data_IF_544414221532
#
_entry.id   IF_544414221532
#
_cell.length_a   1.000
_cell.length_b   1.000
_cell.length_c   1.000
_cell.angle_alpha   90.00
_cell.angle_beta   90.00
_cell.angle_gamma   90.00
#
_symmetry.space_group_name_H-M   'P 1'
#
loop_
_entity.id
_entity.type
_entity.pdbx_description
1 polymer ?
#
# COMPACT_ATOMS: atom_id res chain seq x y z
N UNK A 1 24.06 8.30 -20.89
CA UNK A 1 24.37 8.45 -19.20
C UNK A 1 23.15 8.27 -18.22
N UNK A 2 23.08 7.55 -17.32
CA UNK A 2 22.21 7.11 -16.68
C UNK A 2 21.83 8.21 -15.78
N UNK A 3 20.17 8.37 -15.78
CA UNK A 3 20.01 9.32 -14.31
C UNK A 3 20.35 8.95 -12.84
N UNK A 4 20.46 9.63 -11.88
CA UNK A 4 20.90 9.10 -10.79
C UNK A 4 19.36 9.10 -10.15
N UNK A 5 19.36 8.46 -8.71
CA UNK A 5 18.06 8.61 -7.98
C UNK A 5 17.70 10.05 -7.32
N UNK A 6 18.81 10.84 -7.10
CA UNK A 6 18.52 12.10 -7.13
C UNK A 6 17.08 13.28 -7.92
N UNK A 7 18.47 12.72 -8.81
CA UNK A 7 17.49 13.49 -10.49
C UNK A 7 15.98 13.03 -10.65
N UNK A 8 15.95 11.51 -10.88
CA UNK A 8 14.61 11.23 -10.84
C UNK A 8 13.65 12.03 -9.77
N UNK A 9 14.05 11.41 -8.03
CA UNK A 9 12.88 11.99 -7.27
C UNK A 9 12.96 13.79 -7.57
N UNK A 10 13.63 14.79 -7.76
CA UNK A 10 13.72 16.15 -8.70
C UNK A 10 12.49 15.88 -9.43
N UNK A 11 12.65 15.65 -10.49
CA UNK A 11 12.40 15.57 -11.84
C UNK A 11 10.64 14.94 -11.50
N UNK A 12 10.24 13.99 -10.47
CA UNK A 12 8.95 13.27 -10.44
C UNK A 12 8.78 14.37 -9.78
N UNK A 13 8.77 15.50 -8.71
CA UNK A 13 8.18 16.33 -8.06
C UNK A 13 7.86 17.16 -8.80
N UNK A 14 7.70 17.93 -10.12
CA UNK A 14 7.11 18.93 -10.70
C UNK A 14 6.31 17.93 -11.85
N UNK A 15 6.31 17.19 -11.53
CA UNK A 15 4.34 16.32 -12.25
C UNK A 15 3.32 16.03 -11.03
N UNK A 16 2.41 16.51 -11.76
CA UNK A 16 1.25 16.47 -11.01
C UNK A 16 0.96 14.98 -10.57
N UNK A 17 -0.13 14.96 -9.73
CA UNK A 17 0.14 13.96 -8.44
C UNK A 17 -0.46 12.98 -8.86
N UNK A 18 -1.09 12.82 -9.90
CA UNK A 18 -2.15 11.61 -10.71
C UNK A 18 -0.54 10.75 -11.48
N UNK A 19 0.33 11.60 -12.27
CA UNK A 19 1.20 11.24 -12.80
C UNK A 19 2.41 10.82 -12.20
N UNK A 20 2.44 11.27 -10.61
CA UNK A 20 3.78 10.36 -9.80
C UNK A 20 3.15 8.97 -9.25
N UNK A 21 1.34 9.05 -9.12
CA UNK A 21 1.08 7.54 -8.89
C UNK A 21 1.08 6.68 -10.22
N UNK A 22 1.08 7.25 -11.21
CA UNK A 22 1.34 6.20 -12.58
C UNK A 22 2.60 6.14 -12.59
N UNK A 23 3.90 6.88 -12.61
CA UNK A 23 4.98 6.64 -12.03
C UNK A 23 5.78 5.32 -10.98
N UNK A 24 4.93 5.75 -9.97
CA UNK A 24 5.35 4.93 -8.85
C UNK A 24 4.32 3.20 -9.57
N UNK A 25 3.40 3.12 -9.64
CA UNK A 25 2.72 1.98 -9.64
C UNK A 25 3.89 1.36 -11.58
N UNK A 26 4.16 2.07 -12.46
CA UNK A 26 4.96 1.46 -13.23
C UNK A 26 6.11 0.91 -12.87
N UNK A 27 7.08 1.79 -11.21
CA UNK A 27 8.42 1.53 -11.25
C UNK A 27 8.40 -0.30 -10.39
N UNK A 28 6.92 0.04 -9.36
CA UNK A 28 6.65 -0.74 -8.84
C UNK A 28 6.51 -2.52 -9.52
N UNK A 29 5.99 -2.48 -10.81
CA UNK A 29 5.46 -3.47 -11.52
C UNK A 29 6.40 -3.60 -12.27
N UNK A 30 7.43 -3.06 -12.57
CA UNK A 30 9.04 -3.45 -13.26
C UNK A 30 9.38 -4.14 -12.55
N UNK A 31 9.48 -3.92 -10.46
CA UNK A 31 10.42 -4.73 -10.19
C UNK A 31 9.76 -5.90 -9.10
N UNK A 32 8.70 -5.96 -9.17
CA UNK A 32 7.61 -7.16 -8.30
C UNK A 32 6.82 -8.18 -9.62
N UNK A 33 7.14 -7.36 -10.58
CA UNK A 33 6.25 -7.85 -11.79
C UNK A 33 4.66 -8.07 -11.09
N UNK A 34 3.90 -8.28 -11.85
CA UNK A 34 2.40 -8.56 -11.38
C UNK A 34 2.27 -9.32 -10.43
N UNK A 35 0.72 -8.85 -9.47
CA UNK A 35 0.78 -9.64 -8.44
C UNK A 35 0.54 -11.10 -8.86
N UNK A 36 1.16 -11.91 -8.78
CA UNK A 36 0.74 -13.24 -8.64
C UNK A 36 -0.95 -13.82 -8.46
N UNK A 37 -1.94 -14.24 -9.78
CA UNK A 37 -3.16 -14.38 -9.68
C UNK A 37 -3.94 -14.99 -8.27
N UNK A 38 -3.33 -15.82 -8.41
CA UNK A 38 -3.26 -16.50 -6.87
C UNK A 38 -3.07 -16.27 -5.91
N UNK A 39 -2.56 -14.71 -5.49
CA UNK A 39 -2.22 -14.03 -4.16
C UNK A 39 -2.97 -12.67 -4.50
N UNK A 40 -3.49 -12.52 -5.30
CA UNK A 40 -4.83 -11.65 -5.53
C UNK A 40 -5.96 -12.15 -5.31
N UNK A 41 -6.12 -13.44 -5.74
CA UNK A 41 -7.25 -14.55 -5.21
C UNK A 41 -7.53 -14.60 -4.08
N UNK A 42 -6.27 -14.82 -3.20
CA UNK A 42 -6.14 -15.40 -1.90
C UNK A 42 -6.28 -13.66 -0.94
N UNK A 43 -6.10 -12.71 -1.10
CA UNK A 43 -6.37 -11.45 -0.94
C UNK A 43 -7.60 -11.17 -0.69
N UNK A 44 -7.92 -11.27 -1.74
CA UNK A 44 -9.88 -10.82 -1.85
C UNK A 44 -10.84 -12.19 -0.85
N UNK A 45 -10.55 -13.58 -1.01
CA UNK A 45 -10.92 -14.45 0.06
C UNK A 45 -10.94 -13.71 1.18
N UNK A 46 -9.67 -13.88 1.22
CA UNK A 46 -9.16 -13.40 3.29
C UNK A 46 -10.05 -11.97 3.30
N UNK A 47 -10.39 -10.97 3.04
CA UNK A 47 -10.80 -9.83 2.63
C UNK A 47 -12.32 -9.86 2.84
N UNK A 48 -13.00 -10.58 2.05
CA UNK A 48 -14.32 -11.14 2.45
C UNK A 48 -14.82 -11.54 3.69
N UNK A 49 -13.77 -12.73 3.76
CA UNK A 49 -14.01 -12.95 5.11
C UNK A 49 -14.09 -12.80 6.23
N UNK A 50 -12.94 -11.87 6.23
CA UNK A 50 -12.87 -10.71 7.39
C UNK A 50 -13.93 -9.69 7.76
N UNK A 51 -14.38 -8.97 6.23
CA UNK A 51 -15.67 -8.62 6.61
C UNK A 51 -16.86 -8.96 6.98
N UNK A 52 -17.22 -10.38 6.45
CA UNK A 52 -17.78 -11.47 7.13
C UNK A 52 -18.34 -11.39 8.73
N UNK A 53 -16.52 -11.84 9.18
CA UNK A 53 -15.87 -11.68 10.66
C UNK A 53 -16.93 -10.82 11.12
N UNK A 54 -16.43 -9.39 10.67
CA UNK A 54 -17.20 -8.31 11.50
C UNK A 54 -18.21 -8.19 11.63
N UNK A 55 -19.22 -7.89 10.32
CA UNK A 55 -20.68 -7.76 10.38
C UNK A 55 -21.16 -8.92 11.34
N UNK A 56 -20.45 -10.18 11.53
CA UNK A 56 -21.32 -11.30 12.35
C UNK A 56 -20.91 -11.15 13.46
N UNK A 57 -20.49 -10.42 14.43
CA UNK A 57 -19.59 -10.11 15.40
C UNK A 57 -18.85 -11.04 15.79
N UNK A 58 -18.48 -11.97 15.30
CA UNK A 58 -17.63 -13.19 15.02
C UNK A 58 -15.98 -12.60 15.66
N UNK A 59 -15.69 -11.67 15.03
CA UNK A 59 -14.25 -10.75 15.91
C UNK A 59 -14.71 -9.34 16.27
N UNK A 60 -13.79 -8.59 16.71
CA UNK A 60 -13.80 -7.28 17.38
C UNK A 60 -12.73 -7.04 16.60
N UNK A 61 -13.12 -5.91 15.61
CA UNK A 61 -12.42 -4.94 15.06
C UNK A 61 -11.64 -3.95 15.97
N UNK A 62 -10.17 -3.57 15.62
CA UNK A 62 -9.35 -2.55 16.42
C UNK A 62 -9.49 -1.09 16.20
N UNK A 63 -9.94 -0.67 17.04
CA UNK A 63 -10.35 0.60 16.80
C UNK A 63 -8.72 1.76 15.83
N UNK A 64 -9.32 1.90 14.64
CA UNK A 64 -8.06 2.43 13.70
C UNK A 64 -6.69 3.63 14.57
N UNK A 65 -7.44 4.47 15.40
CA UNK A 65 -6.92 5.54 16.23
C UNK A 65 -6.49 4.63 17.17
N UNK A 66 -6.44 3.67 17.60
CA UNK A 66 -5.68 2.54 18.31
C UNK A 66 -4.35 1.97 17.66
N UNK A 67 -4.81 1.86 16.57
CA UNK A 67 -3.92 1.15 15.90
C UNK A 67 -2.81 2.66 15.49
N UNK A 68 -2.98 2.99 14.98
CA UNK A 68 -1.97 4.31 14.80
C UNK A 68 -1.31 5.41 15.48
N UNK A 69 -2.16 5.05 17.49
CA UNK A 69 -1.34 5.46 18.56
C UNK A 69 -0.13 4.45 18.48
N UNK A 70 -0.46 3.57 18.83
CA UNK A 70 1.03 2.00 18.99
C UNK A 70 1.70 2.30 18.07
N UNK A 71 1.46 2.66 16.46
CA UNK A 71 2.46 3.39 15.10
C UNK A 71 3.28 4.08 15.80
N UNK A 72 2.83 5.47 15.99
CA UNK A 72 3.53 6.74 16.69
C UNK A 72 4.19 6.61 17.68
N UNK A 73 4.02 6.22 18.33
CA UNK A 73 4.65 5.46 20.01
C UNK A 73 5.71 4.66 19.57
N UNK A 74 5.52 3.52 18.71
CA UNK A 74 6.99 2.64 17.89
C UNK A 74 7.70 3.35 17.41
N UNK A 75 7.49 3.78 16.30
CA UNK A 75 7.91 5.19 15.01
C UNK A 75 8.79 6.15 15.42
N UNK A 76 8.44 6.77 17.06
CA UNK A 76 8.99 7.70 17.54
C UNK A 76 8.89 8.81 17.13
N UNK A 77 7.36 9.28 16.54
CA UNK A 77 6.81 10.11 16.14
C UNK A 77 5.74 11.27 17.09
#
# INVERSE_FOLDING_TARGET
>A
MSMTIDQIVKESRRLPRDQISELFDRIGLALHGDIEPAVETAWNQEALRRFEEIENDKVQPIPGEKVMARMRERLGR
#
